data_IF_135673220542
#
_entry.id   IF_135673220542
#
_cell.length_a   1.000
_cell.length_b   1.000
_cell.length_c   1.000
_cell.angle_alpha   90.00
_cell.angle_beta   90.00
_cell.angle_gamma   90.00
#
_symmetry.space_group_name_H-M   'P 1'
#
loop_
_entity.id
_entity.type
_entity.pdbx_description
1 polymer ?
#
# COMPACT_ATOMS: atom_id res chain seq x y z
N UNK A 1 3.40 -12.57 -6.02
CA UNK A 1 3.27 -12.39 -6.83
C UNK A 1 4.24 -12.91 -8.25
N UNK A 2 5.22 -12.06 -8.11
CA UNK A 2 6.55 -12.14 -9.06
C UNK A 2 6.89 -13.31 -9.80
N UNK A 3 6.95 -14.40 -9.19
CA UNK A 3 7.29 -15.46 -9.67
C UNK A 3 5.99 -16.17 -11.04
N UNK A 4 4.50 -15.18 -10.53
CA UNK A 4 3.28 -15.44 -11.39
C UNK A 4 3.78 -14.53 -12.43
N UNK A 5 4.11 -13.67 -12.76
CA UNK A 5 4.18 -12.86 -13.59
C UNK A 5 5.56 -12.47 -14.34
N UNK A 6 6.39 -13.39 -13.74
CA UNK A 6 7.72 -13.52 -14.20
C UNK A 6 8.36 -11.89 -14.29
N UNK A 7 8.38 -11.85 -12.88
CA UNK A 7 9.03 -10.06 -12.43
C UNK A 7 10.30 -10.61 -11.51
N UNK A 8 11.45 -9.49 -11.93
CA UNK A 8 12.13 -9.12 -10.97
C UNK A 8 11.54 -8.43 -9.64
N UNK A 9 12.04 -8.51 -8.54
CA UNK A 9 11.85 -7.50 -7.77
C UNK A 9 13.07 -6.01 -7.30
N UNK A 10 12.58 -5.23 -7.45
CA UNK A 10 13.60 -4.04 -7.14
C UNK A 10 13.86 -3.97 -5.50
N UNK A 11 14.98 -4.00 -5.47
CA UNK A 11 15.00 -3.01 -3.69
C UNK A 11 13.92 -1.71 -3.26
N UNK A 12 13.29 -2.28 -2.25
CA UNK A 12 12.01 -1.21 -2.12
C UNK A 12 12.55 -0.15 -1.82
N UNK A 13 11.69 0.81 -1.79
CA UNK A 13 11.65 2.00 -1.36
C UNK A 13 11.12 2.29 0.33
N UNK A 14 12.06 2.37 1.24
CA UNK A 14 11.45 2.06 1.98
C UNK A 14 11.10 2.88 3.20
N UNK A 15 11.17 4.34 2.63
CA UNK A 15 10.91 5.64 3.39
C UNK A 15 10.03 6.66 2.44
N UNK A 16 9.07 7.22 3.38
CA UNK A 16 7.80 8.08 2.31
C UNK A 16 6.92 9.18 3.39
N UNK A 17 6.45 9.71 2.42
CA UNK A 17 5.64 11.00 3.10
C UNK A 17 4.35 10.19 4.07
N UNK A 18 4.82 10.24 5.60
CA UNK A 18 3.33 9.81 6.59
C UNK A 18 2.65 10.92 7.08
N UNK A 19 3.18 11.99 6.77
CA UNK A 19 1.63 12.75 7.15
C UNK A 19 1.39 13.41 8.65
N UNK A 20 0.22 12.83 9.41
CA UNK A 20 -0.01 13.45 10.56
C UNK A 20 0.08 12.20 11.37
N UNK A 21 1.09 10.78 10.72
CA UNK A 21 1.69 10.05 11.74
C UNK A 21 3.08 9.96 11.84
N UNK A 22 3.67 10.99 11.57
CA UNK A 22 4.71 11.64 11.81
C UNK A 22 4.99 11.46 13.20
N UNK A 23 4.21 12.24 14.09
CA UNK A 23 4.98 12.44 15.73
C UNK A 23 5.20 11.37 16.06
N UNK A 24 4.59 9.69 15.46
CA UNK A 24 4.64 8.69 16.45
C UNK A 24 6.06 8.07 16.66
N UNK A 25 6.20 7.95 17.81
CA UNK A 25 8.00 7.12 18.63
C UNK A 25 8.11 6.08 17.16
N UNK A 26 9.54 5.82 16.39
CA UNK A 26 9.90 4.77 15.39
C UNK A 26 9.34 5.33 14.00
N UNK A 27 8.31 5.89 13.72
CA UNK A 27 7.67 6.47 12.92
C UNK A 27 9.16 7.35 12.36
N UNK A 28 9.40 7.25 10.77
CA UNK A 28 10.40 7.98 10.09
C UNK A 28 9.50 8.72 8.71
N UNK A 29 9.67 9.89 8.43
CA UNK A 29 9.07 10.76 7.52
C UNK A 29 10.45 11.42 6.54
N UNK A 30 9.85 11.59 5.55
CA UNK A 30 10.79 11.96 4.70
C UNK A 30 9.62 12.94 3.82
N UNK A 31 9.92 14.37 3.51
CA UNK A 31 9.78 15.03 2.56
C UNK A 31 9.43 15.13 1.56
N UNK A 32 8.10 15.88 0.79
CA UNK A 32 8.08 15.12 -0.97
C UNK A 32 9.44 15.98 -1.34
N UNK A 33 10.07 17.07 -1.12
CA UNK A 33 11.00 17.58 -1.80
C UNK A 33 11.93 16.75 -1.59
N UNK A 34 12.04 15.30 -1.01
CA UNK A 34 13.24 13.94 -0.76
C UNK A 34 12.65 12.98 -1.66
N UNK A 35 11.15 12.72 -0.93
CA UNK A 35 10.56 11.49 -1.82
C UNK A 35 10.62 11.39 -3.22
N UNK A 36 10.07 13.14 -3.98
CA UNK A 36 9.49 12.74 -5.31
C UNK A 36 10.97 12.94 -6.21
N UNK A 37 12.00 13.42 -6.11
CA UNK A 37 13.29 13.34 -6.77
C UNK A 37 14.17 11.92 -6.69
N UNK A 38 13.79 11.33 -5.33
CA UNK A 38 14.45 9.78 -5.03
C UNK A 38 13.89 8.76 -5.60
N UNK A 39 12.17 8.66 -5.80
CA UNK A 39 11.53 7.79 -6.35
C UNK A 39 11.56 7.88 -7.97
N UNK A 40 11.43 9.31 -8.46
CA UNK A 40 11.96 9.96 -10.34
C UNK A 40 13.17 8.86 -10.37
N UNK A 41 14.25 9.15 -9.43
CA UNK A 41 15.62 8.42 -9.86
C UNK A 41 15.36 7.23 -9.84
N UNK A 42 15.13 6.42 -8.94
CA UNK A 42 15.11 5.01 -9.07
C UNK A 42 14.21 4.51 -10.40
N UNK A 43 13.24 4.97 -10.74
CA UNK A 43 12.22 4.82 -11.86
C UNK A 43 12.95 4.90 -12.92
N UNK A 44 13.82 6.31 -13.29
CA UNK A 44 14.69 6.72 -14.18
C UNK A 44 15.45 5.58 -14.63
N UNK A 45 16.15 5.18 -13.28
CA UNK A 45 17.44 4.07 -13.42
C UNK A 45 16.93 3.04 -14.23
N UNK A 46 16.07 2.36 -13.52
CA UNK A 46 15.07 1.18 -14.31
C UNK A 46 15.10 1.09 -15.79
N UNK A 47 14.54 2.59 -16.31
CA UNK A 47 13.87 2.84 -17.50
C UNK A 47 15.60 3.01 -18.31
N UNK A 48 16.60 3.19 -18.03
CA UNK A 48 18.00 3.20 -18.42
C UNK A 48 18.15 2.13 -18.75
N UNK A 49 18.19 1.28 -17.32
CA UNK A 49 18.59 -0.59 -17.55
C UNK A 49 17.76 -1.05 -18.60
N UNK A 50 16.93 -0.63 -18.79
CA UNK A 50 16.38 -1.03 -20.42
C UNK A 50 14.78 -1.82 -20.05
N UNK A 51 14.15 -1.68 -18.62
CA UNK A 51 13.04 -2.12 -17.97
C UNK A 51 11.97 -1.44 -18.95
N UNK A 52 10.90 -2.26 -19.54
CA UNK A 52 9.67 -1.19 -19.94
C UNK A 52 8.57 -1.86 -19.64
N UNK A 53 8.25 -2.23 -18.64
CA UNK A 53 7.12 -2.46 -17.47
C UNK A 53 7.74 -2.19 -16.13
N UNK A 54 7.09 -1.24 -15.22
CA UNK A 54 7.79 -1.05 -14.21
C UNK A 54 6.46 -0.96 -13.36
N UNK A 55 6.28 -2.23 -12.13
CA UNK A 55 4.99 -1.68 -11.19
C UNK A 55 5.47 -1.54 -10.59
N UNK A 56 4.69 -0.82 -9.49
CA UNK A 56 4.77 -0.28 -8.30
C UNK A 56 3.80 -0.52 -7.58
N UNK A 57 3.96 -1.38 -6.54
CA UNK A 57 3.05 -2.47 -5.77
C UNK A 57 3.03 -1.32 -4.51
N UNK A 58 2.38 -0.18 -4.33
CA UNK A 58 2.77 0.67 -3.25
C UNK A 58 1.65 0.40 -1.75
N UNK A 59 3.00 0.38 -0.47
CA UNK A 59 2.56 -0.24 0.76
C UNK A 59 2.09 0.53 1.74
N UNK A 60 2.24 1.90 1.22
CA UNK A 60 1.83 3.49 2.18
C UNK A 60 0.56 4.68 1.76
N UNK A 61 -0.50 5.00 2.46
CA UNK A 61 -0.98 5.54 1.84
C UNK A 61 -1.18 7.38 2.23
N UNK A 62 -2.02 8.01 2.38
CA UNK A 62 -1.82 9.28 2.57
C UNK A 62 -1.75 10.40 1.43
N UNK A 63 -0.50 11.11 1.92
CA UNK A 63 0.04 12.09 0.94
C UNK A 63 0.98 11.59 -0.43
N UNK A 64 1.55 10.53 -0.44
CA UNK A 64 2.58 10.19 -0.77
C UNK A 64 1.65 9.35 -2.05
N UNK A 65 0.61 8.87 -2.14
CA UNK A 65 -0.12 7.96 -3.29
C UNK A 65 -0.35 8.56 -4.55
N UNK A 66 -0.68 10.59 -4.10
CA UNK A 66 -0.72 11.53 -5.56
C UNK A 66 0.92 11.98 -5.85
N UNK A 67 1.73 12.04 -5.41
CA UNK A 67 2.89 12.48 -5.31
C UNK A 67 3.75 11.28 -6.31
N UNK A 68 3.81 9.66 -5.69
CA UNK A 68 3.93 8.69 -6.71
C UNK A 68 3.07 8.15 -8.25
N UNK A 69 2.02 8.59 -8.04
CA UNK A 69 1.05 8.68 -9.09
C UNK A 69 1.50 9.20 -10.53
N UNK A 70 2.21 10.64 -10.11
CA UNK A 70 2.31 11.73 -10.91
C UNK A 70 3.72 11.57 -11.22
N UNK A 71 4.87 11.24 -10.19
CA UNK A 71 6.07 10.74 -10.84
C UNK A 71 6.32 9.53 -11.57
N UNK A 72 5.59 8.59 -11.33
CA UNK A 72 5.16 7.34 -12.17
C UNK A 72 4.82 7.46 -13.25
N UNK A 73 3.84 8.55 -13.76
CA UNK A 73 3.28 8.98 -15.20
C UNK A 73 4.36 9.80 -15.77
N UNK A 74 4.99 10.57 -14.84
CA UNK A 74 6.38 11.50 -15.68
C UNK A 74 6.81 10.92 -16.69
N UNK A 75 8.04 9.65 -15.77
CA UNK A 75 9.14 8.96 -16.26
C UNK A 75 8.48 8.00 -17.31
N UNK A 76 7.24 7.64 -17.40
CA UNK A 76 6.52 6.96 -18.28
C UNK A 76 6.09 7.31 -19.44
N UNK A 77 5.94 9.06 -19.24
CA UNK A 77 6.17 9.43 -20.57
C UNK A 77 7.66 10.05 -21.09
N UNK A 78 8.11 10.18 -20.20
CA UNK A 78 9.80 10.87 -20.59
C UNK A 78 10.65 9.55 -21.54
N UNK A 79 10.67 8.64 -20.86
CA UNK A 79 11.45 7.49 -21.04
C UNK A 79 10.24 6.01 -21.81
N UNK A 80 9.12 6.61 -22.56
CA UNK A 80 8.02 5.45 -23.22
C UNK A 80 8.09 4.43 -22.69
N UNK A 81 8.40 4.38 -21.27
CA UNK A 81 8.18 3.00 -20.63
C UNK A 81 6.69 2.73 -20.14
N UNK A 82 6.06 1.33 -19.94
CA UNK A 82 4.55 1.37 -19.08
C UNK A 82 4.52 1.02 -17.55
N UNK A 83 4.10 2.31 -16.74
CA UNK A 83 4.14 2.19 -15.60
C UNK A 83 2.71 2.06 -14.55
N UNK A 84 2.70 0.80 -13.84
CA UNK A 84 1.44 1.10 -13.00
C UNK A 84 1.29 0.74 -11.34
N UNK A 85 1.12 1.93 -10.90
CA UNK A 85 0.96 1.99 -9.47
C UNK A 85 -0.32 1.22 -9.10
N UNK A 86 -0.09 0.56 -7.95
CA UNK A 86 -1.01 -0.57 -7.10
C UNK A 86 -1.09 -0.22 -5.79
N UNK A 87 -2.20 0.34 -5.01
CA UNK A 87 -2.61 0.55 -3.75
C UNK A 87 -3.39 -1.04 -3.47
N UNK A 88 -2.41 -1.51 -2.96
CA UNK A 88 -2.85 -2.91 -2.77
C UNK A 88 -4.26 -2.94 -1.52
N UNK A 89 -4.05 -2.24 -0.91
CA UNK A 89 -5.39 -2.14 -0.08
C UNK A 89 -6.78 -1.49 -0.64
N UNK A 90 -6.31 -0.97 -1.25
CA UNK A 90 -7.71 0.15 -2.38
C UNK A 90 -8.28 -0.84 -3.67
N UNK A 91 -7.31 -1.44 -3.85
CA UNK A 91 -7.73 -2.21 -4.89
C UNK A 91 -8.65 -3.91 -4.32
N UNK A 92 -7.88 -4.10 -2.98
CA UNK A 92 -9.24 -5.11 -2.37
C UNK A 92 -9.67 -5.01 -0.90
N UNK A 93 -10.29 -3.79 -0.97
CA UNK A 93 -11.04 -3.65 -0.20
C UNK A 93 -12.36 -4.44 -0.33
N UNK A 94 -13.15 -5.04 -1.31
CA UNK A 94 -14.50 -5.79 -1.31
C UNK A 94 -13.62 -7.19 -0.86
N UNK A 95 -12.54 -7.82 -1.29
CA UNK A 95 -11.83 -8.48 -0.27
C UNK A 95 -11.96 -8.57 1.04
N UNK A 96 -11.63 -7.32 1.41
CA UNK A 96 -11.47 -7.06 2.86
C UNK A 96 -13.04 -6.94 3.66
N UNK A 97 -14.04 -6.83 3.04
CA UNK A 97 -15.07 -6.85 3.31
C UNK A 97 -15.96 -8.53 3.61
N UNK A 98 -15.15 -9.13 2.32
CA UNK A 98 -15.53 -10.88 2.14
C UNK A 98 -15.29 -11.93 3.05
N UNK A 99 -13.68 -11.39 3.56
CA UNK A 99 -12.85 -12.13 4.49
C UNK A 99 -13.23 -11.87 6.16
N UNK A 100 -13.45 -10.76 6.47
CA UNK A 100 -13.60 -9.97 7.63
C UNK A 100 -15.06 -9.22 8.40
N UNK A 101 -15.89 -9.23 7.11
CA UNK A 101 -17.19 -8.87 7.16
C UNK A 101 -17.55 -7.29 7.97
N UNK A 102 -15.85 -6.62 7.53
CA UNK A 102 -15.93 -5.19 8.12
C UNK A 102 -14.91 -4.33 7.21
N UNK A 103 -14.97 -3.13 7.10
CA UNK A 103 -14.09 -2.32 6.57
C UNK A 103 -12.41 -2.45 7.18
N UNK A 104 -11.23 -2.00 6.78
CA UNK A 104 -9.94 -2.18 7.00
C UNK A 104 -9.01 -0.67 7.98
N UNK A 105 -8.50 -0.57 7.64
CA UNK A 105 -7.79 0.58 8.32
C UNK A 105 -6.07 0.69 8.12
N UNK A 106 -5.21 2.16 8.81
CA UNK A 106 -4.06 1.76 9.23
C UNK A 106 -3.71 1.32 10.52
N UNK A 107 -3.23 0.19 10.50
CA UNK A 107 -2.69 -1.14 11.10
C UNK A 107 -4.21 -1.61 11.87
N UNK A 108 -5.11 -1.38 11.34
CA UNK A 108 -6.20 -2.22 11.43
C UNK A 108 -6.07 -3.66 11.07
N UNK A 109 -7.01 -4.39 11.15
CA UNK A 109 -7.15 -5.80 10.92
C UNK A 109 -6.63 -6.23 9.22
N UNK A 110 -6.80 -5.71 8.57
CA UNK A 110 -6.31 -5.47 6.82
C UNK A 110 -4.29 -5.37 7.04
N UNK A 111 -3.86 -4.74 7.28
CA UNK A 111 -2.86 -4.56 7.56
C UNK A 111 -1.96 -5.79 8.25
N UNK A 112 -2.48 -5.83 9.22
CA UNK A 112 -2.53 -6.58 10.80
C UNK A 112 -2.46 -8.22 10.38
N UNK A 113 -3.34 -7.97 9.43
CA UNK A 113 -3.54 -9.44 9.01
C UNK A 113 -2.40 -10.11 7.91
N UNK A 114 -2.13 -8.99 7.01
CA UNK A 114 -0.85 -9.39 6.36
C UNK A 114 0.15 -9.74 7.47
N UNK A 115 0.73 -8.85 8.04
CA UNK A 115 2.03 -9.52 9.09
C UNK A 115 1.08 -10.48 9.93
N UNK A 116 0.31 -11.13 10.02
CA UNK A 116 0.20 -11.80 10.57
C UNK A 116 0.37 -13.68 9.46
N UNK A 117 -0.16 -12.67 8.43
CA UNK A 117 0.50 -14.36 7.39
C UNK A 117 1.96 -14.46 6.81
N UNK A 118 2.75 -13.51 7.03
CA UNK A 118 3.92 -13.26 6.74
C UNK A 118 4.77 -14.06 7.95
N UNK A 119 4.84 -13.33 8.88
CA UNK A 119 5.21 -13.80 10.14
C UNK A 119 4.72 -13.02 11.72
N UNK A 120 4.28 -13.85 12.22
CA UNK A 120 3.19 -13.96 13.01
C UNK A 120 3.68 -13.12 14.11
N UNK A 121 5.37 -13.72 14.85
CA UNK A 121 6.23 -13.56 15.38
C UNK A 121 6.35 -12.07 15.83
N UNK A 122 5.66 -10.97 14.94
CA UNK A 122 6.07 -9.55 14.73
C UNK A 122 4.84 -8.79 14.89
N UNK A 123 3.94 -9.69 15.35
CA UNK A 123 2.46 -9.20 15.72
C UNK A 123 2.30 -9.41 17.45
N UNK A 124 1.63 -8.27 18.04
CA UNK A 124 1.77 -8.31 19.38
C UNK A 124 0.75 -7.88 19.82
N UNK A 125 -0.38 -9.28 20.14
CA UNK A 125 -1.93 -8.69 21.00
C UNK A 125 -1.98 -8.50 22.08
N UNK A 126 -0.86 -8.53 22.88
CA UNK A 126 -0.89 -8.12 24.53
C UNK A 126 -0.56 -6.64 24.67
N UNK A 127 -0.29 -5.77 23.35
CA UNK A 127 0.35 -4.56 22.97
C UNK A 127 -1.54 -3.98 23.12
N UNK A 128 -2.19 -4.26 22.31
CA UNK A 128 -3.10 -3.59 21.27
C UNK A 128 -5.11 -3.40 22.29
N UNK A 129 -4.95 -2.05 21.95
CA UNK A 129 -6.58 -2.22 23.07
C UNK A 129 -7.16 -0.70 22.18
N UNK A 130 -8.42 -1.17 21.91
CA UNK A 130 -9.56 -0.80 20.85
C UNK A 130 -9.32 1.28 20.72
N UNK A 131 -8.42 1.18 22.17
CA UNK A 131 -8.65 2.86 22.72
C UNK A 131 -7.73 3.56 21.57
N UNK A 132 -7.08 2.37 21.00
CA UNK A 132 -5.72 3.05 20.15
C UNK A 132 -6.26 3.09 18.98
N UNK A 133 -7.48 3.12 18.77
CA UNK A 133 -7.76 3.40 17.62
C UNK A 133 -8.94 4.82 17.51
N UNK A 134 -9.15 5.19 15.79
CA UNK A 134 -9.92 6.54 15.94
C UNK A 134 -9.56 6.56 14.19
N UNK A 135 -11.58 6.54 13.99
CA UNK A 135 -11.93 6.12 12.82
C UNK A 135 -11.64 7.78 11.75
N UNK A 136 -11.89 7.73 10.93
CA UNK A 136 -11.32 8.60 10.04
C UNK A 136 -12.54 9.99 10.08
N UNK A 137 -12.28 10.79 10.39
CA UNK A 137 -13.43 11.92 10.16
C UNK A 137 -14.01 11.95 8.30
N UNK A 138 -15.18 12.21 8.43
CA UNK A 138 -15.91 12.35 7.49
C UNK A 138 -15.20 14.15 6.81
N UNK A 139 -14.96 13.97 5.66
CA UNK A 139 -14.64 14.82 4.38
C UNK A 139 -15.24 16.06 5.36
N UNK A 140 -13.66 17.06 5.41
CA UNK A 140 -13.35 18.62 5.91
C UNK A 140 -14.14 18.35 7.44
N UNK A 141 -14.61 17.25 8.19
CA UNK A 141 -15.14 17.91 9.37
C UNK A 141 -14.18 18.21 10.17
N UNK A 142 -12.97 17.50 10.09
CA UNK A 142 -11.85 18.15 10.99
C UNK A 142 -10.41 17.17 10.49
N UNK A 143 -9.20 17.69 10.91
CA UNK A 143 -8.29 17.29 10.86
C UNK A 143 -7.40 17.94 11.98
N UNK A 144 -6.69 16.80 12.10
CA UNK A 144 -5.55 16.65 13.62
C UNK A 144 -4.00 16.34 13.02
N UNK A 145 -3.05 17.51 13.41
CA UNK A 145 -1.44 16.91 12.84
C UNK A 145 -0.90 16.82 14.58
N UNK A 146 -0.28 16.05 15.28
CA UNK A 146 -0.50 14.66 14.58
C UNK A 146 -1.80 13.89 14.63
N UNK A 147 -2.11 12.78 14.14
CA UNK A 147 -3.50 12.25 14.09
C UNK A 147 -3.63 11.48 15.69
N UNK A 148 -5.18 11.71 16.17
CA UNK A 148 -4.66 11.40 17.84
C UNK A 148 -4.70 9.94 17.69
N UNK A 149 -4.41 9.41 17.32
CA UNK A 149 -4.71 7.45 17.48
C UNK A 149 -3.08 6.82 16.71
N UNK A 150 -2.90 6.35 16.97
CA UNK A 150 -1.70 5.01 16.06
C UNK A 150 -2.38 4.00 15.37
N UNK A 151 -4.09 3.90 15.50
CA UNK A 151 -4.59 3.48 14.81
C UNK A 151 -5.71 3.71 13.97
N UNK A 152 -6.07 3.74 12.37
CA UNK A 152 -7.03 4.48 11.83
C UNK A 152 -7.81 3.65 11.25
N UNK A 153 -9.44 3.65 11.74
CA UNK A 153 -10.45 3.07 11.02
C UNK A 153 -10.69 3.49 9.73
N UNK A 154 -10.92 2.84 8.82
CA UNK A 154 -12.07 3.56 7.59
C UNK A 154 -13.28 3.91 7.52
N UNK A 155 -13.87 2.89 9.18
CA UNK A 155 -15.08 3.06 9.38
C UNK A 155 -15.57 3.22 10.57
N UNK A 156 -16.50 4.05 11.25
CA UNK A 156 -16.33 3.98 13.15
C UNK A 156 -17.17 2.46 12.93
N UNK A 157 -16.39 2.26 14.18
CA UNK A 157 -17.02 0.52 14.55
C UNK A 157 -16.67 -0.64 13.47
N UNK A 158 -15.43 -0.44 13.00
CA UNK A 158 -15.13 -1.33 11.94
C UNK A 158 -13.34 -1.49 11.86
N UNK A 159 -12.92 -2.93 11.23
CA UNK A 159 -11.50 -3.06 11.39
C UNK A 159 -10.26 -2.63 12.09
N UNK A 160 -11.24 -3.30 13.07
CA UNK A 160 -10.28 -3.41 14.78
C UNK A 160 -9.81 -4.56 14.40
N UNK A 161 -8.02 -4.76 14.64
CA UNK A 161 -7.46 -5.89 14.85
C UNK A 161 -7.83 -7.00 15.44
N UNK A 162 -8.54 -8.39 14.82
CA UNK A 162 -8.91 -9.82 16.06
C UNK A 162 -7.88 -10.57 15.73
N UNK A 163 -6.82 -10.77 15.45
CA UNK A 163 -6.00 -11.81 15.45
C UNK A 163 -6.05 -12.94 15.22
N UNK A 164 -7.12 -13.62 14.24
CA UNK A 164 -7.41 -14.46 13.44
C UNK A 164 -6.34 -14.78 12.48
N UNK A 165 -5.77 -16.10 12.90
CA UNK A 165 -4.73 -16.65 11.92
C UNK A 165 -5.18 -17.36 10.54
N UNK A 166 -6.18 -17.28 10.46
CA UNK A 166 -6.84 -18.80 9.64
C UNK A 166 -7.94 -17.57 8.43
N UNK A 167 -8.00 -16.90 8.73
CA UNK A 167 -9.01 -15.16 8.57
C UNK A 167 -7.68 -14.63 7.57
N UNK A 168 -6.41 -14.32 8.17
CA UNK A 168 -4.75 -13.27 7.97
C UNK A 168 -4.63 -14.72 6.92
N UNK A 169 -4.11 -15.85 6.70
CA UNK A 169 -3.49 -16.87 5.76
C UNK A 169 -4.67 -16.60 4.46
N UNK A 170 -6.16 -16.38 4.78
CA UNK A 170 -7.35 -16.40 3.49
C UNK A 170 -6.89 -15.17 2.73
N UNK A 171 -7.08 -14.05 3.41
CA UNK A 171 -6.81 -12.40 3.25
C UNK A 171 -5.64 -12.43 2.44
N UNK A 172 -4.32 -12.88 2.87
CA UNK A 172 -3.18 -12.85 1.85
C UNK A 172 -3.29 -13.37 0.89
N UNK A 173 -3.91 -14.37 0.72
CA UNK A 173 -3.72 -15.37 -0.77
C UNK A 173 -4.61 -14.53 -1.61
N UNK A 174 -5.97 -14.39 -1.24
CA UNK A 174 -6.95 -13.62 -1.94
C UNK A 174 -6.77 -12.20 -2.51
N UNK A 175 -5.61 -11.49 -1.59
CA UNK A 175 -5.09 -10.33 -1.87
C UNK A 175 -3.98 -10.83 -2.77
N UNK A 176 -3.16 -11.10 -2.87
CA UNK A 176 -1.77 -11.50 -3.97
C UNK A 176 -2.34 -12.04 -4.91
N UNK A 177 -2.98 -13.21 -4.92
CA UNK A 177 -3.92 -13.50 -5.89
C UNK A 177 -4.39 -11.94 -7.22
N UNK A 178 -5.61 -11.02 -6.19
CA UNK A 178 -5.89 -10.28 -7.05
C UNK A 178 -4.89 -9.87 -7.59
N UNK A 179 -3.95 -8.75 -7.05
CA UNK A 179 -2.32 -8.01 -7.34
C UNK A 179 -1.89 -8.84 -8.66
N UNK A 180 -1.70 -10.23 -8.39
CA UNK A 180 -1.57 -10.88 -9.86
C UNK A 180 -2.23 -10.78 -10.79
N UNK A 181 -3.04 -11.17 -10.85
CA UNK A 181 -4.33 -10.97 -12.11
C UNK A 181 -4.25 -9.77 -12.31
N UNK A 182 -4.37 -9.14 -11.50
CA UNK A 182 -3.99 -7.28 -12.28
C UNK A 182 -3.57 -7.15 -13.06
N UNK A 183 -2.12 -7.58 -12.24
CA UNK A 183 -0.60 -7.02 -13.55
C UNK A 183 -0.82 -7.78 -14.86
N UNK A 184 -1.24 -9.12 -14.47
CA UNK A 184 -1.39 -9.86 -15.34
C UNK A 184 -2.24 -9.11 -16.83
N UNK A 185 -3.68 -9.00 -16.20
CA UNK A 185 -4.78 -8.27 -16.98
C UNK A 185 -4.21 -7.07 -17.83
N UNK A 186 -3.23 -5.97 -17.01
CA UNK A 186 -2.85 -4.80 -17.61
C UNK A 186 -2.15 -4.94 -18.51
N UNK A 187 -0.41 -6.35 -18.33
CA UNK A 187 0.12 -6.59 -18.99
C UNK A 187 -0.41 -6.79 -20.71
N UNK A 188 -1.34 -8.18 -20.66
CA UNK A 188 -1.76 -7.75 -21.47
C UNK A 188 -2.69 -7.30 -22.41
N UNK A 189 -3.52 -6.18 -22.09
CA UNK A 189 -3.81 -4.99 -22.62
C UNK A 189 -2.84 -4.37 -23.48
N UNK A 190 -1.86 -3.66 -22.36
CA UNK A 190 -0.87 -3.26 -23.25
C UNK A 190 -0.04 -3.89 -24.30
N UNK A 191 0.11 -5.02 -23.78
CA UNK A 191 0.16 -6.13 -25.29
C UNK A 191 -0.64 -5.86 -26.85
N UNK A 192 -1.61 -6.15 -26.11
CA UNK A 192 -2.81 -6.02 -27.32
C UNK A 192 -2.92 -4.80 -27.51
N UNK A 193 -2.76 -3.72 -27.31
CA UNK A 193 -2.64 -1.82 -27.83
C UNK A 193 -1.23 -2.03 -28.62
N UNK A 194 -0.51 -2.66 -28.66
CA UNK A 194 1.31 -2.41 -29.28
C UNK A 194 1.80 -1.60 -28.89
N UNK A 195 1.41 -0.85 -27.35
CA UNK A 195 2.22 -0.37 -26.48
C UNK A 195 3.69 -0.77 -25.92
#
# INVERSE_FOLDING_TARGET
IAARVNAMIAPAVAYGITGSLEAFAGGTHISEAAYRPYVKEVLQSLARNGFRNIIVLNGHGGPQTAVLNAVAGEVAHEHRIRTLVINWWSLTSDITMEVFGEDGGHAGWNETAFMQAIDPTLVHPERYKDELATPRPAPDAWSAFPFPSPIILYQPGQGYPKFDQKKADEYFTKVTDRVAALIIEIMRKWDLAGL
#
